data_IF_906050370226
#
_entry.id   IF_906050370226
#
_cell.length_a   1.000
_cell.length_b   1.000
_cell.length_c   1.000
_cell.angle_alpha   90.00
_cell.angle_beta   90.00
_cell.angle_gamma   90.00
#
_symmetry.space_group_name_H-M   'P 1'
#
loop_
_entity.id
_entity.type
_entity.pdbx_description
1 polymer ?
#
# COMPACT_ATOMS: atom_id res chain seq x y z
N UNK A 1 8.55 -24.19 -25.95
CA UNK A 1 9.95 -24.20 -25.02
C UNK A 1 9.13 -23.24 -24.52
N UNK A 2 9.65 -22.99 -23.01
CA UNK A 2 8.76 -21.95 -22.16
C UNK A 2 10.27 -20.71 -21.79
N UNK A 3 9.55 -19.67 -22.42
CA UNK A 3 10.54 -18.59 -21.56
C UNK A 3 10.17 -17.68 -20.40
N UNK A 4 11.62 -18.15 -19.84
CA UNK A 4 11.29 -17.45 -18.30
C UNK A 4 11.01 -16.07 -18.39
N UNK A 5 10.21 -15.61 -18.07
CA UNK A 5 10.09 -14.28 -17.19
C UNK A 5 10.74 -14.01 -15.92
N UNK A 6 12.00 -12.96 -15.89
CA UNK A 6 12.67 -12.82 -14.67
C UNK A 6 11.91 -11.49 -14.19
N UNK A 7 11.01 -11.76 -13.04
CA UNK A 7 10.71 -10.55 -12.32
C UNK A 7 11.44 -10.31 -11.31
N UNK A 8 12.22 -8.94 -11.37
CA UNK A 8 13.24 -9.00 -9.81
C UNK A 8 12.22 -8.00 -9.21
N UNK A 9 11.67 -9.23 -7.66
CA UNK A 9 10.97 -9.04 -6.56
C UNK A 9 11.62 -7.73 -6.00
N UNK A 10 10.89 -6.50 -5.37
CA UNK A 10 11.62 -5.75 -4.81
C UNK A 10 11.65 -6.44 -3.54
N UNK A 11 12.84 -5.35 -2.52
CA UNK A 11 13.44 -6.07 -1.49
C UNK A 11 12.06 -5.57 -0.47
N UNK A 12 11.09 -6.31 0.00
CA UNK A 12 10.45 -5.65 0.72
C UNK A 12 10.48 -5.83 2.20
N UNK A 13 10.92 -4.45 2.84
CA UNK A 13 11.15 -4.98 4.45
C UNK A 13 9.71 -4.23 5.63
N UNK A 14 8.72 -4.53 4.81
CA UNK A 14 7.34 -4.18 5.62
C UNK A 14 7.35 -3.32 6.11
N UNK A 15 7.66 -2.24 5.55
CA UNK A 15 7.66 0.10 5.67
C UNK A 15 6.27 -0.19 5.44
N UNK A 16 5.79 0.94 6.60
CA UNK A 16 5.32 1.37 5.83
C UNK A 16 4.75 2.42 4.77
N UNK A 17 3.78 2.57 3.50
CA UNK A 17 3.70 3.00 2.55
C UNK A 17 2.48 3.80 2.97
N UNK A 18 2.81 5.55 2.89
CA UNK A 18 2.36 6.54 3.40
C UNK A 18 0.56 6.55 2.45
N UNK A 19 -0.64 6.69 2.94
CA UNK A 19 -1.34 6.50 1.96
C UNK A 19 -1.34 8.10 0.84
N UNK A 20 -1.01 9.25 1.08
CA UNK A 20 -0.62 9.74 0.45
C UNK A 20 -0.28 9.43 -1.00
N UNK A 21 0.78 8.93 -0.70
CA UNK A 21 1.98 8.04 -1.78
C UNK A 21 1.29 7.47 -2.44
N UNK A 22 0.66 5.85 -2.13
CA UNK A 22 -0.38 5.44 -2.53
C UNK A 22 -1.51 5.82 -3.60
N UNK A 23 -1.92 7.00 -2.94
CA UNK A 23 -2.81 7.78 -3.83
C UNK A 23 -2.56 8.28 -5.04
N UNK A 24 -1.61 8.91 -4.94
CA UNK A 24 -0.69 9.66 -6.29
C UNK A 24 -0.24 8.18 -7.46
N UNK A 25 0.30 6.80 -6.79
CA UNK A 25 0.51 6.10 -7.40
C UNK A 25 -0.40 5.46 -8.00
N UNK A 26 -1.73 5.55 -7.71
CA UNK A 26 -2.82 4.48 -8.17
C UNK A 26 -3.99 5.95 -9.03
N UNK A 27 -3.38 6.76 -8.63
CA UNK A 27 -4.22 7.98 -9.54
C UNK A 27 -5.56 8.34 -9.00
N UNK A 28 -5.90 8.23 -7.28
CA UNK A 28 -6.42 8.53 -6.82
C UNK A 28 -6.39 9.97 -5.78
N UNK A 29 -7.20 9.50 -5.22
CA UNK A 29 -6.93 11.02 -3.51
C UNK A 29 -6.73 10.39 -2.42
N UNK A 30 -5.77 10.61 -1.84
CA UNK A 30 -6.08 10.11 -0.10
C UNK A 30 -7.37 9.88 0.46
N UNK A 31 -8.23 10.74 0.36
CA UNK A 31 -9.50 10.19 1.29
C UNK A 31 -10.14 8.92 0.36
N UNK A 32 -9.45 8.44 -0.62
CA UNK A 32 -10.11 7.55 -1.84
C UNK A 32 -9.32 6.34 -0.84
N UNK A 33 -8.27 6.54 -0.45
CA UNK A 33 -7.10 5.43 0.04
C UNK A 33 -8.12 5.45 1.65
N UNK A 34 -7.98 6.35 2.33
CA UNK A 34 -8.25 6.16 3.66
C UNK A 34 -9.77 5.60 3.93
N UNK A 35 -10.95 6.01 3.04
CA UNK A 35 -12.59 5.71 2.91
C UNK A 35 -12.00 3.92 2.42
N UNK A 36 -11.38 3.72 1.45
CA UNK A 36 -11.35 2.25 1.31
C UNK A 36 -10.79 1.41 2.02
N UNK A 37 -9.73 1.54 2.60
CA UNK A 37 -8.97 1.15 3.81
C UNK A 37 -10.15 0.82 5.09
N UNK A 38 -10.46 1.94 5.55
CA UNK A 38 -11.39 2.17 6.45
C UNK A 38 -12.75 0.74 6.21
N UNK A 39 -13.28 1.12 5.08
CA UNK A 39 -14.62 -0.06 5.17
C UNK A 39 -14.33 -1.46 4.42
N UNK A 40 -13.01 -1.32 4.41
CA UNK A 40 -12.01 -2.40 3.97
C UNK A 40 -12.42 -3.32 2.61
N UNK A 41 -12.67 -2.25 1.63
CA UNK A 41 -12.48 -2.34 0.83
C UNK A 41 -11.46 -2.42 -0.81
N UNK A 42 -9.93 -1.55 -0.15
CA UNK A 42 -8.83 -1.73 -0.37
C UNK A 42 -8.22 -2.85 0.35
N UNK A 43 -7.75 -3.71 -0.22
CA UNK A 43 -6.81 -4.69 0.18
C UNK A 43 -5.40 -4.73 0.74
N UNK A 44 -4.72 -3.78 0.25
CA UNK A 44 -3.16 -3.50 0.66
C UNK A 44 -2.94 -2.28 1.77
N UNK A 45 -3.79 -3.15 2.74
CA UNK A 45 -3.52 -1.93 4.03
C UNK A 45 -4.63 -2.27 4.89
N UNK A 46 -4.46 -1.53 5.97
CA UNK A 46 -4.87 -1.66 7.06
C UNK A 46 -5.65 -0.50 8.16
N UNK A 47 -6.93 0.00 8.15
CA UNK A 47 -6.72 0.91 9.28
C UNK A 47 -7.46 0.71 10.20
N UNK A 48 -6.89 1.46 11.15
CA UNK A 48 -7.44 0.66 12.76
C UNK A 48 -7.42 2.30 13.92
N UNK A 49 -8.32 2.31 14.30
CA UNK A 49 -8.83 2.90 15.01
C UNK A 49 -8.69 2.99 16.60
N UNK A 50 -7.73 3.34 17.30
CA UNK A 50 -7.66 2.88 18.83
C UNK A 50 -8.93 3.47 19.27
N UNK A 51 -9.22 2.72 21.00
CA UNK A 51 -10.22 2.94 21.75
C UNK A 51 -10.67 4.02 21.73
N UNK A 52 -9.67 5.20 22.14
CA UNK A 52 -9.80 6.48 22.68
C UNK A 52 -9.42 7.66 22.04
N UNK A 53 -8.93 7.03 20.41
CA UNK A 53 -8.77 8.05 19.37
C UNK A 53 -10.13 7.96 18.77
N UNK A 54 -9.60 9.43 17.84
CA UNK A 54 -10.87 9.74 16.76
C UNK A 54 -10.34 9.75 15.90
N UNK A 55 -8.87 9.28 15.50
CA UNK A 55 -8.06 9.18 14.12
C UNK A 55 -7.91 7.79 13.94
N UNK A 56 -7.87 7.07 12.68
CA UNK A 56 -7.06 5.92 12.40
C UNK A 56 -5.62 6.05 11.80
N UNK A 57 -5.08 4.73 12.31
CA UNK A 57 -3.94 4.97 11.92
C UNK A 57 -4.16 4.08 10.53
N UNK A 58 -3.50 4.06 9.26
CA UNK A 58 -3.29 3.19 8.64
C UNK A 58 -1.64 2.46 8.83
N UNK A 59 -2.11 1.22 7.92
CA UNK A 59 -0.59 0.62 8.21
C UNK A 59 -1.23 -0.10 6.43
N UNK A 60 0.21 0.34 5.35
CA UNK A 60 0.17 -0.43 4.51
C UNK A 60 1.25 -1.00 4.29
N UNK A 61 1.62 -2.30 4.55
CA UNK A 61 2.75 -3.32 3.95
C UNK A 61 3.13 -2.97 2.69
N UNK A 62 4.65 -2.63 2.39
CA UNK A 62 4.98 -2.56 1.24
C UNK A 62 4.82 -3.60 0.15
N UNK A 63 4.99 -4.68 0.55
CA UNK A 63 4.84 -6.18 -0.43
C UNK A 63 2.92 -6.11 -0.42
N UNK A 64 2.41 -5.58 0.62
CA UNK A 64 1.15 -5.38 0.04
C UNK A 64 0.44 -4.44 -0.92
N UNK A 65 0.95 -3.45 -0.44
CA UNK A 65 0.64 -2.25 -2.04
C UNK A 65 1.14 -2.75 -3.23
N UNK A 66 2.58 -3.06 -3.44
CA UNK A 66 3.25 -3.85 -4.33
C UNK A 66 2.12 -4.88 -5.29
N UNK A 67 1.86 -5.89 -4.63
CA UNK A 67 0.90 -7.22 -5.02
C UNK A 67 -0.50 -6.57 -5.66
N UNK A 68 -1.33 -5.38 -4.77
CA UNK A 68 -2.27 -4.98 -5.20
C UNK A 68 -2.15 -3.88 -5.91
N UNK A 69 -0.88 -3.63 -6.52
CA UNK A 69 -0.96 -1.85 -7.21
C UNK A 69 -0.20 -1.81 -7.80
N UNK A 70 0.82 -2.88 -7.70
CA UNK A 70 2.33 -2.94 -8.66
C UNK A 70 3.32 -1.43 -8.44
N UNK A 71 2.65 -1.44 -7.33
CA UNK A 71 4.07 0.42 -6.88
C UNK A 71 5.17 -0.35 -5.84
N UNK A 72 6.00 0.01 -6.02
CA UNK A 72 7.34 -0.12 -5.14
C UNK A 72 7.70 1.12 -5.04
N UNK A 73 8.01 1.46 -4.26
CA UNK A 73 9.55 2.60 -4.15
C UNK A 73 10.80 2.58 -3.23
N UNK A 74 11.71 2.35 -4.58
CA UNK A 74 12.77 1.99 -4.59
C UNK A 74 14.08 2.81 -3.80
N UNK A 75 14.52 2.71 -2.64
CA UNK A 75 14.79 4.20 -1.83
C UNK A 75 16.46 3.88 -2.16
N UNK A 76 16.65 2.64 -2.69
CA UNK A 76 18.13 2.70 -3.45
C UNK A 76 18.65 3.96 -4.43
N UNK A 77 17.24 4.02 -5.21
CA UNK A 77 17.85 5.08 -6.32
C UNK A 77 18.19 6.25 -6.10
#
# INVERSE_FOLDING_TARGET
MERKVYIDCPKFTGRNVPVTEIARAIGKDAQYVRVGLQQGLLKFGYAMKLEKSSEYNYYCPDKKVWEETGYFRDEDV
#
